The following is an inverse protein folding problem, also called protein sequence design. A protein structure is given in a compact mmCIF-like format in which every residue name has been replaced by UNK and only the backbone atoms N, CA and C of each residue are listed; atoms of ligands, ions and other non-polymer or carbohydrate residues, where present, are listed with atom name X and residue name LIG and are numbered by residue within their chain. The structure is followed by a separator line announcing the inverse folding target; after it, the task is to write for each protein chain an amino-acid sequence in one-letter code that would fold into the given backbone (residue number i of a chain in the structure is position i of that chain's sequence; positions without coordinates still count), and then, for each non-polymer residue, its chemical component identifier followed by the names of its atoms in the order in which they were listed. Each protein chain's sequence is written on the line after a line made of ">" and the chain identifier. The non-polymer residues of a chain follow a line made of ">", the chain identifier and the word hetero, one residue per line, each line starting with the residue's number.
data_IF_815460992632
#
_entry.id   IF_815460992632
#
_cell.length_a   1.000
_cell.length_b   1.000
_cell.length_c   1.000
_cell.angle_alpha   90.00
_cell.angle_beta   90.00
_cell.angle_gamma   90.00
#
_symmetry.space_group_name_H-M   'P 1'
#
loop_
_entity.id
_entity.type
_entity.pdbx_description
1 polymer ?
#
# COMPACT_ATOMS: atom_id res chain seq x y z
N UNK A 1 -9.00 -33.11 -5.72
CA UNK A 1 -9.00 -31.27 -5.25
C UNK A 1 -8.35 -30.47 -6.05
N UNK A 2 -9.02 -29.82 -6.87
CA UNK A 2 -8.39 -28.64 -8.03
C UNK A 2 -7.18 -28.20 -7.37
N UNK A 3 -6.43 -27.86 -8.10
CA UNK A 3 -5.42 -27.15 -7.57
C UNK A 3 -5.39 -25.67 -7.30
N UNK A 4 -5.81 -25.73 -6.07
CA UNK A 4 -6.01 -23.74 -5.64
C UNK A 4 -5.21 -23.02 -6.58
N UNK A 5 -4.83 -22.11 -7.06
CA UNK A 5 -3.44 -21.12 -7.41
C UNK A 5 -3.96 -20.45 -6.25
N UNK A 6 -2.16 -19.93 -6.04
CA UNK A 6 -1.92 -19.24 -4.89
C UNK A 6 -2.44 -18.03 -5.44
N UNK A 7 -2.29 -17.54 -6.36
CA UNK A 7 -3.44 -16.33 -6.53
C UNK A 7 -4.91 -15.95 -5.72
N UNK A 8 -5.78 -17.04 -6.54
CA UNK A 8 -7.30 -17.90 -5.87
C UNK A 8 -6.94 -17.46 -4.07
N UNK A 9 -6.34 -18.33 -3.42
CA UNK A 9 -5.77 -18.32 -2.34
C UNK A 9 -5.87 -16.62 -1.93
N UNK A 10 -4.97 -15.69 -2.18
CA UNK A 10 -4.71 -14.58 -1.77
C UNK A 10 -5.81 -13.77 -2.12
N UNK A 11 -6.25 -13.52 -3.17
CA UNK A 11 -7.05 -12.47 -3.52
C UNK A 11 -8.84 -13.08 -2.64
N UNK A 12 -9.05 -14.21 -2.09
CA UNK A 12 -10.04 -14.92 -1.24
C UNK A 12 -9.53 -14.88 0.14
N UNK A 13 -8.06 -14.43 0.43
CA UNK A 13 -7.76 -13.99 1.85
C UNK A 13 -7.41 -15.16 2.72
N UNK A 14 -7.48 -16.16 1.78
CA UNK A 14 -6.96 -17.96 2.56
C UNK A 14 -5.65 -18.03 2.96
N UNK A 15 -5.12 -17.33 4.11
CA UNK A 15 -4.14 -17.15 4.35
C UNK A 15 -3.16 -18.41 4.71
N UNK A 16 -4.12 -19.31 5.19
CA UNK A 16 -3.93 -20.63 6.04
C UNK A 16 -3.07 -21.50 4.26
N UNK A 17 -4.31 -21.11 3.62
CA UNK A 17 -3.96 -22.30 2.20
C UNK A 17 -2.14 -21.62 1.60
N UNK A 18 -2.31 -19.99 1.65
CA UNK A 18 -1.04 -19.40 1.22
C UNK A 18 -0.19 -19.91 2.02
N UNK A 19 -0.01 -20.03 3.31
CA UNK A 19 0.87 -20.82 3.94
C UNK A 19 1.29 -21.80 3.46
N UNK A 20 0.26 -23.06 3.65
CA UNK A 20 0.10 -24.44 2.95
C UNK A 20 1.20 -24.15 1.78
N UNK A 21 0.82 -23.18 0.77
CA UNK A 21 1.36 -23.31 -0.83
C UNK A 21 2.70 -23.12 -1.18
N UNK A 22 3.03 -21.74 -0.18
CA UNK A 22 4.40 -21.52 -0.41
C UNK A 22 5.33 -22.39 0.29
N UNK A 23 4.82 -23.08 1.22
CA UNK A 23 5.90 -24.15 1.62
C UNK A 23 6.33 -25.29 0.41
N UNK A 24 5.65 -25.38 -0.43
CA UNK A 24 5.89 -26.46 -2.04
C UNK A 24 6.85 -25.72 -2.34
N UNK A 25 8.11 -26.63 -2.78
CA UNK A 25 9.18 -26.37 -3.72
C UNK A 25 8.62 -25.60 -4.69
N UNK A 26 7.56 -26.39 -5.46
CA UNK A 26 7.63 -25.90 -6.74
C UNK A 26 7.00 -24.32 -6.53
N UNK A 27 6.26 -24.00 -5.57
CA UNK A 27 5.85 -22.98 -5.66
C UNK A 27 6.68 -21.50 -5.16
N UNK A 28 8.01 -22.11 -4.01
CA UNK A 28 8.69 -21.04 -3.97
C UNK A 28 9.72 -21.23 -5.22
N UNK A 29 9.81 -22.17 -6.00
CA UNK A 29 10.76 -21.90 -6.84
C UNK A 29 10.34 -20.58 -7.68
N UNK A 30 9.27 -21.13 -8.20
CA UNK A 30 8.30 -19.78 -9.02
C UNK A 30 8.17 -18.90 -8.72
N UNK A 31 8.35 -18.41 -7.07
CA UNK A 31 8.34 -16.85 -6.66
C UNK A 31 9.71 -16.20 -6.40
N UNK A 32 10.82 -17.04 -6.41
CA UNK A 32 12.03 -16.66 -6.73
C UNK A 32 12.82 -16.69 -7.53
N UNK A 33 11.51 -16.80 -8.79
CA UNK A 33 12.29 -16.68 -10.33
C UNK A 33 11.32 -14.78 -10.69
N UNK A 34 12.52 -14.06 -10.64
CA UNK A 34 12.05 -12.85 -10.60
C UNK A 34 10.93 -11.99 -11.46
N UNK A 35 10.72 -13.18 -13.06
CA UNK A 35 9.65 -13.17 -13.63
C UNK A 35 8.34 -13.82 -13.31
N UNK A 36 7.97 -14.15 -12.06
CA UNK A 36 6.93 -14.89 -11.93
C UNK A 36 5.96 -13.99 -11.03
N UNK A 37 5.18 -13.69 -12.45
CA UNK A 37 4.00 -12.95 -12.88
C UNK A 37 3.11 -14.04 -12.34
N UNK A 38 1.89 -13.49 -11.20
CA UNK A 38 0.97 -14.91 -11.18
C UNK A 38 0.15 -14.25 -12.20
N UNK A 39 -0.15 -15.49 -13.40
CA UNK A 39 -0.94 -14.89 -14.44
C UNK A 39 -2.87 -15.53 -14.29
N UNK A 40 -2.80 -14.23 -14.56
CA UNK A 40 -4.27 -14.25 -14.18
C UNK A 40 -5.42 -14.78 -16.12
N UNK A 41 -5.85 -15.87 -16.03
CA UNK A 41 -6.31 -16.38 -17.19
C UNK A 41 -7.83 -15.41 -17.76
N UNK A 42 -8.06 -14.60 -16.73
CA UNK A 42 -9.24 -13.49 -16.58
C UNK A 42 -8.56 -12.33 -17.81
N UNK A 43 -7.83 -11.76 -17.26
CA UNK A 43 -7.23 -10.71 -17.44
C UNK A 43 -6.41 -10.73 -18.54
N UNK A 44 -6.14 -9.65 -19.99
CA UNK A 44 -5.37 -9.52 -20.63
C UNK A 44 -3.97 -9.84 -20.27
N UNK A 45 -3.46 -10.94 -21.37
CA UNK A 45 -1.25 -11.38 -20.84
C UNK A 45 -0.70 -10.48 -20.32
N UNK A 46 -0.78 -9.16 -20.29
CA UNK A 46 0.13 -8.05 -19.83
C UNK A 46 -0.36 -7.68 -18.80
N UNK A 47 -0.31 -8.11 -17.71
CA UNK A 47 -0.50 -7.77 -16.43
C UNK A 47 0.66 -8.35 -15.62
N UNK A 48 1.52 -7.81 -15.12
CA UNK A 48 3.33 -7.97 -14.31
C UNK A 48 2.13 -7.39 -12.51
N UNK A 49 1.83 -8.49 -12.06
CA UNK A 49 1.22 -8.94 -11.01
C UNK A 49 1.79 -9.73 -9.94
N UNK A 50 3.21 -9.54 -8.98
CA UNK A 50 3.39 -10.38 -8.32
C UNK A 50 2.73 -10.69 -7.22
N UNK A 51 2.95 -11.72 -6.35
CA UNK A 51 2.19 -12.26 -5.14
C UNK A 51 2.28 -11.20 -4.36
N UNK A 52 3.51 -10.57 -3.81
CA UNK A 52 3.19 -9.40 -3.38
C UNK A 52 2.23 -8.22 -3.19
N UNK A 53 2.66 -7.98 -4.53
CA UNK A 53 1.17 -6.82 -4.84
C UNK A 53 0.18 -7.30 -4.20
N UNK A 54 -0.06 -8.40 -5.05
CA UNK A 54 -1.98 -9.63 -4.30
C UNK A 54 -1.96 -9.27 -3.12
N UNK A 55 -0.97 -9.66 -1.90
CA UNK A 55 -0.78 -9.52 -0.89
C UNK A 55 -0.72 -8.34 -0.04
N UNK A 56 -0.49 -7.33 -0.59
CA UNK A 56 -0.60 -6.07 0.07
C UNK A 56 -1.84 -5.87 -0.49
N UNK A 57 -2.25 -5.88 -1.41
CA UNK A 57 -4.14 -5.07 -1.98
C UNK A 57 -4.65 -5.74 -1.04
N UNK A 58 -4.36 -6.85 0.25
CA UNK A 58 -5.53 -7.55 0.83
C UNK A 58 -4.79 -7.60 2.43
N UNK A 59 -4.37 -6.70 2.69
CA UNK A 59 -3.79 -6.24 4.36
C UNK A 59 -2.88 -8.02 4.37
N UNK A 60 -2.36 -7.98 3.96
CA UNK A 60 -2.03 -9.96 4.16
C UNK A 60 -1.41 -10.18 6.10
N UNK A 61 -1.53 -11.13 7.12
CA UNK A 61 -0.26 -11.25 7.85
C UNK A 61 0.80 -11.16 7.33
N UNK A 62 1.31 -10.75 8.70
CA UNK A 62 2.88 -10.19 8.75
C UNK A 62 3.69 -11.20 8.59
N UNK A 63 3.83 -12.38 8.62
CA UNK A 63 4.61 -14.04 8.81
C UNK A 63 4.54 -13.77 7.35
N UNK A 64 3.07 -13.84 6.24
CA UNK A 64 2.56 -14.15 4.61
C UNK A 64 3.79 -13.18 4.15
N UNK A 65 3.74 -11.92 4.83
CA UNK A 65 4.14 -11.02 4.14
C UNK A 65 5.87 -11.22 4.05
N UNK A 66 6.39 -11.45 5.30
CA UNK A 66 7.84 -11.70 5.10
C UNK A 66 8.34 -12.90 4.64
N UNK A 67 7.34 -13.83 4.79
CA UNK A 67 7.97 -15.28 3.72
C UNK A 67 8.03 -14.93 2.33
N UNK A 68 6.79 -14.27 2.07
CA UNK A 68 6.77 -13.74 0.43
C UNK A 68 8.03 -12.83 -0.13
N UNK A 69 8.80 -11.70 0.68
CA UNK A 69 9.64 -10.70 1.01
C UNK A 69 11.11 -11.66 0.57
N UNK A 70 11.14 -12.86 1.88
CA UNK A 70 12.31 -13.61 1.88
C UNK A 70 12.63 -14.36 0.29
N UNK A 71 11.60 -14.79 -0.18
CA UNK A 71 11.11 -15.63 -1.29
C UNK A 71 11.92 -14.80 -2.62
N UNK A 72 11.50 -13.89 -2.96
CA UNK A 72 11.77 -12.57 -3.60
C UNK A 72 11.87 -11.09 -3.15
N UNK A 73 13.27 -10.81 -2.63
CA UNK A 73 13.23 -9.55 -1.88
C UNK A 73 13.32 -8.44 -3.20
N UNK A 74 13.10 -8.56 -4.17
CA UNK A 74 13.13 -7.59 -5.92
C UNK A 74 11.85 -7.84 -6.02
N UNK A 75 11.01 -8.13 -5.53
CA UNK A 75 9.52 -7.78 -6.04
C UNK A 75 8.79 -6.95 -4.73
N UNK A 76 9.76 -6.01 -4.26
CA UNK A 76 9.13 -5.46 -3.26
C UNK A 76 9.64 -4.01 -4.42
N UNK A 77 10.65 -3.87 -4.99
CA UNK A 77 11.13 -3.39 -6.21
C UNK A 77 10.60 -3.31 -7.55
N UNK A 78 10.06 -4.55 -8.07
CA UNK A 78 9.32 -4.42 -8.78
C UNK A 78 7.86 -4.00 -9.18
N UNK A 79 7.75 -3.08 -10.57
CA UNK A 79 6.65 -2.13 -10.38
C UNK A 79 5.59 -2.69 -11.04
N UNK A 80 4.21 -3.00 -10.75
CA UNK A 80 3.39 -4.10 -11.58
C UNK A 80 2.77 -3.01 -12.74
N UNK A 81 2.26 -4.58 -13.70
CA UNK A 81 1.56 -3.95 -14.66
C UNK A 81 0.05 -3.95 -14.97
N UNK A 82 -0.88 -2.86 -15.34
CA UNK A 82 -0.57 -1.70 -15.51
C UNK A 82 -0.49 -1.13 -14.13
N UNK A 83 0.57 0.44 -14.40
CA UNK A 83 0.53 1.24 -13.43
C UNK A 83 1.79 1.40 -12.94
N UNK A 84 2.37 0.88 -13.03
CA UNK A 84 4.01 0.79 -12.64
C UNK A 84 3.98 1.21 -10.41
N UNK A 85 3.33 0.40 -10.20
CA UNK A 85 3.14 0.58 -8.76
C UNK A 85 3.31 -0.39 -7.92
N UNK A 86 4.01 -0.14 -7.23
CA UNK A 86 5.24 -1.02 -6.11
C UNK A 86 4.02 -1.64 -5.17
N UNK A 87 4.83 -2.81 -4.55
CA UNK A 87 3.45 -3.52 -3.31
C UNK A 87 3.63 -2.22 -2.17
N UNK A 88 4.39 -1.88 -1.94
CA UNK A 88 3.76 -0.24 -0.73
C UNK A 88 2.68 0.56 -0.99
N UNK A 89 2.62 0.67 -2.94
CA UNK A 89 1.20 1.42 -3.13
C UNK A 89 -0.10 0.63 -2.94
N UNK A 90 0.06 -0.71 -3.04
CA UNK A 90 -0.82 -1.30 -2.69
C UNK A 90 -1.45 -1.54 -1.73
N UNK A 91 -0.46 -1.46 -0.81
CA UNK A 91 -0.41 -1.84 0.60
C UNK A 91 -1.22 0.00 1.35
N UNK A 92 -0.40 0.97 0.68
CA UNK A 92 -1.09 2.28 1.28
C UNK A 92 -2.36 2.61 0.60
N UNK A 93 -2.82 2.25 -0.76
CA UNK A 93 -4.19 2.34 -0.84
C UNK A 93 -4.79 1.73 -0.35
N UNK A 94 -4.49 0.06 0.36
CA UNK A 94 -5.44 -0.43 0.96
C UNK A 94 -5.84 -0.04 2.58
N UNK A 95 -4.54 1.12 3.13
CA UNK A 95 -5.13 1.44 4.44
C UNK A 95 -6.09 2.43 4.06
N UNK A 96 -5.95 3.02 3.07
CA UNK A 96 -7.22 4.07 3.21
C UNK A 96 -8.45 3.72 3.05
N UNK A 97 -9.05 2.16 2.66
CA UNK A 97 -10.49 1.66 2.30
C UNK A 97 -10.73 1.26 3.17
N UNK A 98 -11.39 2.82 4.45
CA UNK A 98 -11.98 2.50 5.46
C UNK A 98 -13.84 1.51 5.00
N UNK A 99 -14.52 1.66 3.83
CA UNK A 99 -15.55 0.94 3.93
C UNK A 99 -15.87 -0.44 3.73
N UNK A 100 -15.15 -1.10 4.12
CA UNK A 100 -15.21 -2.25 4.11
C UNK A 100 -14.52 -3.57 4.90
N UNK A 101 -13.58 -2.86 6.08
CA UNK A 101 -12.71 -3.34 7.16
C UNK A 101 -12.73 -2.47 8.44
N UNK A 102 -12.79 -3.00 9.56
CA UNK A 102 -12.64 -2.70 10.57
C UNK A 102 -11.56 -2.13 10.87
N UNK A 103 -10.35 -2.90 10.12
CA UNK A 103 -8.97 -2.21 10.93
C UNK A 103 -8.17 -2.41 9.30
N UNK A 104 -7.11 -1.52 9.17
CA UNK A 104 -5.74 -1.83 8.25
C UNK A 104 -4.92 -2.28 8.81
N UNK A 105 -3.83 -3.02 8.81
CA UNK A 105 -2.67 -3.35 9.47
C UNK A 105 -1.66 -1.79 8.70
N UNK A 106 -0.60 -1.45 9.82
CA UNK A 106 0.14 -0.04 9.59
C UNK A 106 1.44 -0.84 9.47
N UNK A 107 1.60 -2.76 9.50
CA UNK A 107 2.62 -3.31 9.71
C UNK A 107 3.53 -3.76 8.23
N UNK A 108 2.41 -3.81 7.26
CA UNK A 108 2.46 -4.08 5.70
C UNK A 108 3.22 -3.34 5.48
N UNK A 109 3.25 -1.83 5.28
CA UNK A 109 3.93 -0.68 5.29
C UNK A 109 5.49 -0.30 5.63
N UNK A 110 4.75 -0.44 7.15
CA UNK A 110 6.58 -0.54 7.99
C UNK A 110 7.11 -1.64 7.32
N UNK A 111 6.70 -3.18 7.37
CA UNK A 111 7.92 -3.30 6.64
C UNK A 111 8.24 -4.05 5.21
N UNK A 112 7.30 -2.99 4.46
CA UNK A 112 7.82 -2.64 3.20
C UNK A 112 9.24 -1.62 3.25
N UNK A 113 9.10 -0.96 4.12
CA UNK A 113 10.45 0.16 4.26
C UNK A 113 11.06 -0.21 4.86
N UNK A 114 11.22 -1.38 5.76
CA UNK A 114 12.29 -1.48 6.52
C UNK A 114 13.02 -2.92 5.43
N UNK A 115 12.34 -3.05 4.79
CA UNK A 115 13.08 -4.24 3.79
C UNK A 115 13.67 -3.94 2.58
N UNK A 116 13.36 -2.78 1.95
CA UNK A 116 13.76 -2.03 0.58
C UNK A 116 14.58 -0.73 1.28
N UNK A 117 15.59 -0.46 0.20
CA UNK A 117 16.33 0.27 0.11
C UNK A 117 14.85 1.97 0.49
N UNK A 118 14.34 2.34 1.37
CA UNK A 118 13.30 2.96 1.26
C UNK A 118 13.32 4.39 0.62
N UNK A 119 14.31 4.52 0.20
CA UNK A 119 14.36 5.76 -0.50
C UNK A 119 14.09 5.92 -1.84
N UNK A 120 14.42 4.23 -2.43
CA UNK A 120 14.24 3.85 -3.58
C UNK A 120 12.95 3.74 -4.09
N UNK A 121 11.77 3.14 -2.89
CA UNK A 121 10.67 2.69 -3.22
C UNK A 121 10.14 3.99 -3.28
N UNK A 122 10.14 4.76 -2.41
CA UNK A 122 9.45 6.30 -2.37
C UNK A 122 9.54 7.45 -3.32
N UNK A 123 10.60 7.25 -4.24
CA UNK A 123 11.04 8.09 -5.30
C UNK A 123 10.23 8.04 -6.70
N UNK A 124 10.00 6.65 -6.53
CA UNK A 124 9.43 5.88 -7.55
C UNK A 124 8.34 6.13 -7.33
N UNK A 125 7.61 7.05 -8.90
CA UNK A 125 5.90 7.36 -8.99
C UNK A 125 5.74 5.99 -9.41
N UNK A 126 4.17 5.81 -9.17
CA UNK A 126 3.43 5.11 -9.81
C UNK A 126 3.44 5.42 -11.57
N UNK A 127 2.95 5.06 -12.46
CA UNK A 127 3.00 5.19 -14.07
C UNK A 127 1.08 5.17 -14.23
N UNK A 128 0.07 5.44 -12.96
CA UNK A 128 -0.60 5.45 -13.67
C UNK A 128 -1.84 6.78 -14.58
N UNK A 129 -2.31 6.66 -15.44
CA UNK A 129 -3.10 7.69 -16.16
C UNK A 129 -3.32 8.81 -15.13
N UNK A 130 -3.87 8.49 -14.14
CA UNK A 130 -4.12 9.16 -12.78
C UNK A 130 -3.43 10.35 -12.65
N UNK A 131 -1.96 9.91 -13.18
CA UNK A 131 -1.06 11.19 -12.36
C UNK A 131 0.06 9.99 -11.74
N UNK A 132 1.23 10.53 -11.85
CA UNK A 132 2.34 9.88 -11.00
C UNK A 132 2.30 10.01 -9.73
N UNK A 133 2.43 8.93 -8.71
CA UNK A 133 1.88 9.16 -7.38
C UNK A 133 3.42 8.35 -6.44
N UNK A 134 3.88 9.46 -5.71
CA UNK A 134 4.29 8.52 -4.57
C UNK A 134 3.60 7.78 -3.24
N UNK A 135 4.34 6.54 -2.62
CA UNK A 135 3.70 6.40 -1.35
C UNK A 135 3.04 7.04 -0.67
N UNK A 136 3.10 8.31 -0.51
CA UNK A 136 3.35 9.88 0.23
C UNK A 136 1.77 10.36 -0.12
N UNK A 137 2.44 10.82 -1.77
CA UNK A 137 0.59 11.46 -2.29
C UNK A 137 -0.25 10.55 -2.26
N UNK A 138 -0.12 8.98 -2.52
CA UNK A 138 -1.34 8.18 -2.52
C UNK A 138 -1.79 8.15 -1.07
N UNK A 139 -0.82 8.04 0.01
CA UNK A 139 -1.44 7.68 1.41
C UNK A 139 -1.97 9.13 1.53
N UNK A 140 -1.84 11.07 1.25
CA UNK A 140 -2.69 11.26 1.00
C UNK A 140 -4.17 11.93 0.22
N UNK A 141 -3.95 11.33 -1.14
CA UNK A 141 -5.17 10.55 -1.48
C UNK A 141 -5.85 10.17 -0.79
N UNK A 142 -5.90 8.77 -0.70
CA UNK A 142 -6.52 8.00 0.00
C UNK A 142 -7.63 7.91 1.34
N UNK A 143 -6.44 9.01 2.06
CA UNK A 143 -6.93 9.38 3.31
C UNK A 143 -6.00 8.33 3.93
N UNK A 144 -5.28 7.74 4.18
CA UNK A 144 -4.79 6.82 4.93
C UNK A 144 -4.24 6.71 6.17
N UNK A 145 -4.51 6.05 7.16
CA UNK A 145 -3.91 6.91 8.49
C UNK A 145 -3.11 7.30 8.98
N UNK A 146 -3.21 8.57 9.84
CA UNK A 146 -2.28 9.39 10.15
C UNK A 146 -0.98 9.05 10.13
N UNK A 147 -0.73 7.61 10.79
CA UNK A 147 0.53 6.67 11.62
C UNK A 147 1.44 6.02 9.89
N UNK A 148 0.19 5.74 8.85
CA UNK A 148 1.10 5.69 8.03
C UNK A 148 1.77 6.92 6.68
N UNK A 149 0.75 7.87 6.57
CA UNK A 149 1.54 9.16 6.56
C UNK A 149 2.73 9.44 7.05
N UNK A 150 2.85 9.13 8.68
CA UNK A 150 4.08 9.49 9.46
C UNK A 150 5.20 8.48 8.73
N UNK A 151 5.15 7.31 9.04
CA UNK A 151 6.01 6.11 8.57
C UNK A 151 6.43 6.88 7.02
N UNK A 152 5.63 7.00 6.30
CA UNK A 152 5.72 7.53 5.23
C UNK A 152 6.91 9.11 4.86
N UNK A 153 6.15 9.81 5.41
CA UNK A 153 6.90 10.91 5.52
C UNK A 153 8.33 11.14 6.59
N UNK A 154 8.53 10.27 7.19
CA UNK A 154 9.69 9.66 8.26
C UNK A 154 10.88 9.37 6.79
N UNK A 155 10.33 8.45 6.34
CA UNK A 155 11.47 7.66 5.15
C UNK A 155 11.60 8.55 3.96
N UNK A 156 10.64 9.34 3.60
CA UNK A 156 10.98 10.32 2.44
C UNK A 156 12.09 11.46 2.94
N UNK A 157 12.22 12.16 4.39
CA UNK A 157 12.93 13.25 5.00
C UNK A 157 14.12 12.32 4.90
N UNK A 158 14.45 11.00 4.89
CA UNK A 158 15.88 10.51 5.05
C UNK A 158 16.41 10.83 4.07
N UNK A 159 15.33 10.71 2.44
CA UNK A 159 16.10 11.00 1.38
C UNK A 159 16.08 12.26 0.65
N UNK A 160 16.18 13.17 1.72
CA UNK A 160 16.16 14.89 1.31
C UNK A 160 15.33 15.47 0.40
N UNK A 161 14.77 14.55 -0.39
CA UNK A 161 14.07 14.60 -1.42
C UNK A 161 12.34 15.68 -1.13
N UNK A 162 11.64 16.78 -1.42
CA UNK A 162 10.73 17.26 -2.00
C UNK A 162 10.43 16.34 -3.09
N UNK A 163 9.84 15.21 -2.93
CA UNK A 163 8.76 14.56 -4.10
C UNK A 163 7.24 14.97 -4.39
N UNK A 164 7.77 15.61 -5.66
CA UNK A 164 6.46 16.02 -6.26
C UNK A 164 5.91 15.76 -7.28
N UNK A 165 4.85 15.08 -7.34
CA UNK A 165 3.80 14.33 -8.25
C UNK A 165 4.12 14.66 -10.07
N UNK A 166 3.42 14.53 -10.88
CA UNK A 166 3.55 14.75 -12.21
C UNK A 166 3.30 16.31 -12.82
N UNK A 167 2.41 16.69 -11.94
CA UNK A 167 2.10 17.77 -12.27
C UNK A 167 2.63 18.52 -11.23
N UNK A 168 3.62 18.76 -10.50
CA UNK A 168 4.63 19.63 -10.02
C UNK A 168 3.87 19.75 -8.54
N UNK A 169 2.86 19.05 -7.94
CA UNK A 169 2.40 19.25 -6.46
C UNK A 169 3.10 18.26 -5.80
N UNK A 170 2.58 18.66 -4.28
CA UNK A 170 3.44 18.09 -3.34
C UNK A 170 1.98 17.08 -2.70
N UNK A 171 2.55 16.02 -1.87
CA UNK A 171 1.30 15.50 -1.04
C UNK A 171 0.76 16.22 -0.21
N UNK A 172 1.03 17.68 0.55
CA UNK A 172 -0.46 18.13 1.20
C UNK A 172 -1.19 18.82 0.00
N UNK A 173 -0.53 18.90 -0.98
CA UNK A 173 -1.31 19.73 -2.06
C UNK A 173 -2.58 18.78 -2.51
N UNK A 174 -1.96 17.61 -2.62
CA UNK A 174 -2.42 16.34 -2.94
C UNK A 174 -4.07 16.09 -2.11
N UNK A 175 -3.34 16.21 -0.58
CA UNK A 175 -4.33 16.17 0.60
C UNK A 175 -5.64 17.28 0.36
N UNK A 176 -5.17 18.40 -0.27
CA UNK A 176 -5.92 19.78 0.06
C UNK A 176 -7.21 19.08 -1.08
N UNK A 177 -6.64 18.74 -2.42
CA UNK A 177 -7.84 18.70 -3.96
C UNK A 177 -8.44 17.45 -3.63
N UNK A 178 -8.06 16.39 -3.23
CA UNK A 178 -8.97 14.92 -2.94
C UNK A 178 -9.80 14.90 -1.82
N UNK A 179 -9.88 15.82 -1.12
CA UNK A 179 -10.31 15.44 0.26
C UNK A 179 -11.71 16.59 0.77
N UNK A 180 -12.61 16.59 0.74
CA UNK A 180 -13.69 17.08 0.96
C UNK A 180 -13.28 17.93 2.03
N UNK A 181 -12.95 18.67 2.72
CA UNK A 181 -12.04 19.13 4.22
C UNK A 181 -12.94 19.23 5.12
N UNK A 182 -14.25 19.81 4.87
CA UNK A 182 -15.62 20.08 5.73
C UNK A 182 -15.27 18.59 6.46
N UNK A 183 -15.73 17.39 5.78
CA UNK A 183 -16.20 16.16 6.64
C UNK A 183 -15.00 15.57 7.41
N UNK A 184 -13.63 15.97 7.88
CA UNK A 184 -12.55 15.81 8.18
C UNK A 184 -11.61 16.53 8.37
N UNK A 185 -12.03 17.07 9.60
CA UNK A 185 -10.94 18.23 10.21
C UNK A 185 -9.89 17.72 10.91
N UNK A 186 -10.22 17.02 11.82
CA UNK A 186 -9.24 16.09 13.09
C UNK A 186 -8.04 15.61 11.51
N UNK A 187 -8.35 14.96 11.01
CA UNK A 187 -7.55 13.97 9.80
C UNK A 187 -6.61 15.38 9.23
N UNK A 188 -7.12 16.33 8.62
CA UNK A 188 -6.39 17.18 8.18
C UNK A 188 -5.55 18.13 8.84
N UNK A 189 -5.90 18.45 10.28
CA UNK A 189 -4.84 19.32 11.04
C UNK A 189 -3.64 18.15 11.29
N UNK A 190 -3.83 17.20 11.42
CA UNK A 190 -3.07 16.10 12.24
C UNK A 190 -2.14 15.42 10.70
N UNK A 191 -2.63 15.59 9.47
CA UNK A 191 -1.95 15.47 8.16
C UNK A 191 -0.78 16.76 7.85
N UNK A 192 -1.40 18.01 8.16
CA UNK A 192 -0.76 19.54 8.25
C UNK A 192 0.46 19.13 8.75
N UNK A 193 0.35 18.98 10.50
CA UNK A 193 1.41 18.56 11.55
C UNK A 193 2.04 17.96 10.93
N UNK A 194 1.90 16.59 10.72
CA UNK A 194 2.71 15.44 10.37
C UNK A 194 3.77 16.12 9.06
N UNK A 195 3.27 16.65 7.90
CA UNK A 195 4.15 16.95 6.78
C UNK A 195 4.61 18.34 6.90
N UNK A 196 4.52 18.87 8.15
CA UNK A 196 5.49 20.48 8.16
C UNK A 196 6.38 20.06 9.81
N UNK A 197 6.29 18.40 9.73
CA UNK A 197 7.27 18.09 10.69
C UNK A 197 6.87 18.58 12.15
N UNK A 198 5.55 18.80 12.42
CA UNK A 198 5.31 19.25 13.90
C UNK A 198 4.08 18.07 14.23
N UNK A 199 4.28 17.94 15.45
CA UNK A 199 3.43 16.46 16.44
C UNK A 199 1.82 16.65 16.28
N UNK A 200 1.56 15.90 15.66
CA UNK A 200 0.02 15.69 15.35
C UNK A 200 -0.67 15.69 16.50
N UNK A 201 -1.95 16.34 16.58
CA UNK A 201 -2.67 16.15 18.30
C UNK A 201 -3.30 15.34 17.94
N UNK A 202 -2.70 14.91 19.16
CA UNK A 202 -3.16 13.14 19.71
C UNK A 202 -4.04 13.41 20.55
N UNK A 203 -5.76 13.90 19.80
CA UNK A 203 -6.71 12.97 20.80
C UNK A 203 -6.95 11.70 20.87
N UNK A 204 -7.07 11.03 21.86
CA UNK A 204 -7.50 9.62 21.78
C UNK A 204 -8.33 9.13 20.79
N UNK A 205 -8.35 9.09 20.04
CA UNK A 205 -9.89 8.64 19.09
C UNK A 205 -10.14 7.11 19.65
N UNK A 206 -11.12 7.44 20.57
CA UNK A 206 -12.11 6.42 20.50
C UNK A 206 -12.76 7.39 18.81
N UNK A 207 -12.76 6.33 18.40
CA UNK A 207 -13.71 6.32 17.07
C UNK A 207 -15.36 6.61 17.22
N UNK A 208 -15.75 7.86 17.58
CA UNK A 208 -16.70 7.46 17.07
C UNK A 208 -16.92 8.22 16.27
N UNK A 209 -16.90 7.18 15.23
CA UNK A 209 -17.24 7.47 13.74
C UNK A 209 -18.66 8.49 13.96
N UNK A 210 -19.26 9.43 14.20
CA UNK A 210 -20.63 10.15 14.19
C UNK A 210 -21.40 9.64 12.93
N UNK A 211 -22.11 9.28 13.03
CA UNK A 211 -23.12 8.45 11.87
C UNK A 211 -23.40 9.89 10.80
N UNK A 212 -23.02 9.83 9.91
CA UNK A 212 -23.49 10.41 8.82
C UNK A 212 -24.98 11.51 8.81
N UNK A 213 -25.24 12.50 9.43
CA UNK A 213 -26.34 13.25 9.94
C UNK A 213 -27.22 13.41 8.52
N UNK A 214 -26.42 12.65 6.87
CA UNK A 214 -27.15 12.76 6.02
C UNK A 214 -27.56 11.35 4.92
N UNK A 215 -27.48 10.63 6.31
CA UNK A 215 -28.52 9.55 5.26
C UNK A 215 -29.78 9.19 5.46
N UNK A 216 -30.54 9.83 4.82
CA UNK A 216 -32.22 9.35 3.85
C UNK A 216 -31.85 7.92 4.12
#
# INVERSE_FOLDING_TARGET
>A
MGNASLRKAILNEQWEDVRVMIKKESVMERIRNKNYIIPDRTVAEDQLVTALHLACSRDPPEDVLLTLLHLNLQSALTPSSPGGELPIHCAVRRAGQRKKRKFFSVEAVRILLDYSDASQQMSQQSSSEKGAFTPLHLACAVRAPCEVIRLLHEADLDSSRICLDAEHRTAWEIAKIKNHWIRYPTWRKNVKAILRGSDPVVYSEELNDEPNPAAP
#
